data_IF_848045600461
#
_entry.id   IF_848045600461
#
_cell.length_a   1.000
_cell.length_b   1.000
_cell.length_c   1.000
_cell.angle_alpha   90.00
_cell.angle_beta   90.00
_cell.angle_gamma   90.00
#
_symmetry.space_group_name_H-M   'P 1'
#
loop_
_entity.id
_entity.type
_entity.pdbx_description
1 polymer ?
#
# COMPACT_ATOMS: atom_id res chain seq x y z
N UNK A 1 -19.24 -12.36 77.91
CA UNK A 1 -18.67 -11.28 77.15
C UNK A 1 -18.36 -12.14 76.01
N UNK A 2 -19.05 -11.49 74.41
CA UNK A 2 -18.75 -12.09 73.34
C UNK A 2 -19.29 -10.94 71.90
N UNK A 3 -17.86 -10.01 71.99
CA UNK A 3 -18.11 -9.19 70.84
C UNK A 3 -17.47 -9.38 69.74
N UNK A 4 -19.18 -9.85 68.91
CA UNK A 4 -18.84 -9.92 67.60
C UNK A 4 -18.24 -8.58 66.58
N UNK A 5 -17.26 -8.89 66.37
CA UNK A 5 -16.69 -7.84 65.37
C UNK A 5 -16.90 -8.46 63.61
N UNK A 6 -17.78 -6.94 63.26
CA UNK A 6 -17.97 -7.41 62.13
C UNK A 6 -16.97 -6.65 61.38
N UNK A 7 -16.57 -7.28 60.79
CA UNK A 7 -15.47 -7.43 59.75
C UNK A 7 -15.95 -6.77 58.32
N UNK A 8 -15.78 -5.38 58.52
CA UNK A 8 -16.50 -4.35 56.60
C UNK A 8 -15.76 -4.45 55.65
N UNK A 9 -15.61 -5.06 54.70
CA UNK A 9 -15.34 -5.60 53.22
C UNK A 9 -15.33 -3.98 52.72
N UNK A 10 -14.18 -3.32 52.59
CA UNK A 10 -13.99 -2.41 51.26
C UNK A 10 -14.05 -2.94 50.32
N UNK A 11 -15.21 -3.08 49.43
CA UNK A 11 -15.45 -3.00 47.90
C UNK A 11 -14.47 -1.93 47.21
N UNK A 12 -12.93 -2.64 46.70
CA UNK A 12 -12.37 -1.98 46.24
C UNK A 12 -13.09 -2.05 45.33
N UNK A 13 -13.14 -0.68 44.34
CA UNK A 13 -14.05 -0.50 42.97
C UNK A 13 -12.92 -0.31 41.58
N UNK A 14 -13.63 -1.51 41.01
CA UNK A 14 -12.15 -1.94 39.85
C UNK A 14 -12.88 -0.71 39.06
N UNK A 15 -11.44 -0.06 38.86
CA UNK A 15 -11.77 0.91 37.41
C UNK A 15 -12.23 0.56 36.21
N UNK A 16 -13.02 0.40 35.80
CA UNK A 16 -13.02 0.21 33.81
C UNK A 16 -12.11 0.76 33.19
N UNK A 17 -11.51 0.37 32.64
CA UNK A 17 -10.66 0.44 31.26
C UNK A 17 -11.27 1.78 31.03
N UNK A 18 -10.55 2.61 30.84
CA UNK A 18 -10.47 4.08 30.20
C UNK A 18 -11.34 3.84 28.76
N UNK A 19 -12.83 4.33 28.91
CA UNK A 19 -13.23 4.14 27.05
C UNK A 19 -12.81 5.02 26.21
N UNK A 20 -12.04 4.58 25.36
CA UNK A 20 -11.15 5.36 24.27
C UNK A 20 -12.19 6.33 24.03
N UNK A 21 -11.99 7.75 23.73
CA UNK A 21 -12.32 8.81 23.04
C UNK A 21 -13.05 8.10 21.56
N UNK A 22 -14.84 8.25 20.77
CA UNK A 22 -15.35 8.13 20.16
C UNK A 22 -14.32 8.07 18.65
N UNK A 23 -13.67 9.26 18.54
CA UNK A 23 -12.85 9.46 17.12
C UNK A 23 -11.73 8.50 17.40
N UNK A 24 -11.05 8.31 18.28
CA UNK A 24 -9.46 7.65 18.49
C UNK A 24 -10.53 6.23 18.19
N UNK A 25 -11.22 5.81 18.49
CA UNK A 25 -12.01 3.97 18.28
C UNK A 25 -12.54 3.68 16.72
N UNK A 26 -12.85 5.35 15.74
CA UNK A 26 -12.87 5.38 14.78
C UNK A 26 -11.51 4.99 13.99
N UNK A 27 -10.67 5.17 14.33
CA UNK A 27 -9.47 5.31 13.53
C UNK A 27 -8.97 4.74 13.89
N UNK A 28 -9.02 3.54 15.16
CA UNK A 28 -8.49 2.47 15.53
C UNK A 28 -9.46 1.11 14.80
N UNK A 29 -10.34 1.67 14.56
CA UNK A 29 -11.33 0.17 13.65
C UNK A 29 -10.38 0.53 12.44
N UNK A 30 -10.66 1.62 11.69
CA UNK A 30 -10.26 1.86 10.08
C UNK A 30 -8.56 1.37 9.85
N UNK A 31 -8.05 0.90 10.96
CA UNK A 31 -6.62 0.68 10.71
C UNK A 31 -6.72 -1.11 11.02
N UNK A 32 -7.62 -1.46 12.13
CA UNK A 32 -7.96 -2.96 12.50
C UNK A 32 -8.75 -3.16 10.96
N UNK A 33 -9.16 -2.68 10.34
CA UNK A 33 -9.84 -3.37 9.14
C UNK A 33 -8.73 -3.52 7.86
N UNK A 34 -7.81 -2.29 8.02
CA UNK A 34 -6.51 -2.57 7.00
C UNK A 34 -5.45 -3.43 7.04
N UNK A 35 -5.54 -3.44 8.32
CA UNK A 35 -4.21 -4.71 8.52
C UNK A 35 -4.62 -6.09 8.44
N UNK A 36 -6.00 -6.39 8.35
CA UNK A 36 -6.72 -7.00 8.53
C UNK A 36 -6.89 -7.97 6.52
N UNK A 37 -6.86 -6.57 5.63
CA UNK A 37 -7.20 -6.84 4.48
C UNK A 37 -6.01 -7.53 3.86
N UNK A 38 -6.16 -8.30 2.34
CA UNK A 38 -4.75 -8.83 1.50
C UNK A 38 -4.48 -7.33 0.78
N UNK A 39 -3.15 -7.97 0.36
CA UNK A 39 -2.18 -7.09 -0.10
C UNK A 39 -1.72 -7.22 -1.73
N UNK A 40 -2.31 -8.58 -2.44
CA UNK A 40 -2.12 -9.87 -3.30
C UNK A 40 -2.63 -9.08 -4.77
N UNK A 41 -3.92 -8.67 -4.72
CA UNK A 41 -4.56 -7.82 -6.20
C UNK A 41 -4.33 -6.80 -6.48
N UNK A 42 -4.67 -6.18 -7.30
CA UNK A 42 -5.20 -5.00 -7.93
C UNK A 42 -6.33 -4.29 -6.98
N UNK A 43 -7.06 -5.07 -7.07
CA UNK A 43 -8.38 -4.77 -6.22
C UNK A 43 -8.62 -4.61 -5.30
N UNK A 44 -7.73 -5.37 -4.39
CA UNK A 44 -7.34 -5.28 -2.80
C UNK A 44 -6.54 -3.97 -2.25
N UNK A 45 -5.70 -4.08 -3.31
CA UNK A 45 -4.85 -2.40 -3.37
C UNK A 45 -5.39 -1.22 -3.70
N UNK A 46 -6.83 -1.46 -4.18
CA UNK A 46 -7.58 -0.41 -4.70
C UNK A 46 -9.02 -0.59 -3.48
N UNK A 47 -9.01 -1.19 -3.03
CA UNK A 47 -9.76 -1.22 -1.62
C UNK A 47 -9.19 -1.11 -0.68
N UNK A 48 -8.04 -0.89 -0.17
CA UNK A 48 -7.43 -0.84 0.77
C UNK A 48 -6.70 0.95 0.62
N UNK A 49 -6.51 1.91 -0.92
CA UNK A 49 -6.23 2.76 -1.00
C UNK A 49 -8.05 3.91 -1.05
N UNK A 50 -8.96 3.27 -1.03
CA UNK A 50 -9.94 4.01 -0.47
C UNK A 50 -10.18 3.69 1.26
N UNK A 51 -9.97 2.78 1.53
CA UNK A 51 -9.81 2.46 2.94
C UNK A 51 -8.52 3.53 3.59
N UNK A 52 -8.04 4.02 2.91
CA UNK A 52 -6.49 4.84 3.53
C UNK A 52 -7.12 6.20 3.25
N UNK A 53 -8.08 6.38 2.28
CA UNK A 53 -8.66 7.53 1.88
C UNK A 53 -10.06 7.82 3.71
N UNK A 54 -10.45 6.91 3.88
CA UNK A 54 -11.40 7.11 4.85
C UNK A 54 -10.76 7.01 6.36
N UNK A 55 -9.83 6.50 6.35
CA UNK A 55 -9.05 6.90 7.44
C UNK A 55 -8.34 8.08 7.75
N UNK A 56 -7.89 8.81 6.52
CA UNK A 56 -7.20 10.04 6.75
C UNK A 56 -7.86 11.03 6.70
N UNK A 57 -9.56 10.76 6.40
CA UNK A 57 -11.01 11.51 7.13
C UNK A 57 -10.92 11.64 8.42
N UNK A 58 -10.75 10.24 8.90
CA UNK A 58 -11.11 9.88 10.61
C UNK A 58 -9.75 10.94 11.33
N UNK A 59 -8.90 10.57 10.74
CA UNK A 59 -7.60 11.32 11.20
C UNK A 59 -7.33 13.28 11.30
N UNK A 60 -7.98 12.95 10.24
CA UNK A 60 -8.06 14.73 10.35
C UNK A 60 -9.07 15.22 11.59
N UNK A 61 -9.95 14.63 11.68
CA UNK A 61 -10.93 15.20 13.20
C UNK A 61 -9.93 14.85 14.16
N UNK A 62 -9.53 13.83 14.48
CA UNK A 62 -8.00 13.40 15.31
C UNK A 62 -7.15 14.53 15.85
N UNK A 63 -6.86 14.32 14.59
CA UNK A 63 -6.10 15.92 14.80
C UNK A 63 -6.53 17.26 15.53
N UNK A 64 -7.35 17.56 15.10
CA UNK A 64 -8.23 18.56 15.73
C UNK A 64 -8.43 18.63 17.09
N UNK A 65 -8.49 17.43 17.70
CA UNK A 65 -9.25 17.04 19.09
C UNK A 65 -8.08 17.04 19.62
N UNK A 66 -6.55 16.75 19.55
CA UNK A 66 -5.70 16.38 19.66
C UNK A 66 -4.43 17.71 20.04
N UNK A 67 -5.35 18.63 19.36
CA UNK A 67 -4.41 19.67 19.19
C UNK A 67 -3.53 20.53 20.59
N UNK A 68 -4.14 20.46 21.74
CA UNK A 68 -3.90 21.47 23.31
C UNK A 68 -2.53 19.99 23.55
N UNK A 69 -2.58 18.52 23.15
CA UNK A 69 -1.51 17.46 23.70
C UNK A 69 -0.77 17.40 22.95
N UNK A 70 -0.47 17.44 21.13
CA UNK A 70 0.18 17.05 20.18
C UNK A 70 0.96 18.27 20.17
N UNK A 71 1.20 19.39 20.39
CA UNK A 71 2.07 20.75 20.25
C UNK A 71 3.85 20.36 20.57
N UNK A 72 3.68 18.79 21.63
CA UNK A 72 5.24 18.54 22.10
C UNK A 72 5.98 17.56 21.00
N UNK A 73 5.06 16.67 19.98
CA UNK A 73 5.56 15.70 19.18
C UNK A 73 5.10 15.98 17.62
N UNK A 74 4.67 17.04 17.31
CA UNK A 74 4.37 17.14 15.94
C UNK A 74 5.25 17.42 14.71
N UNK A 75 6.28 18.01 15.33
CA UNK A 75 8.11 17.75 14.34
C UNK A 75 7.94 16.23 13.61
N UNK A 76 8.34 15.38 14.51
CA UNK A 76 8.26 14.12 14.17
C UNK A 76 7.22 13.16 13.57
N UNK A 77 6.20 14.16 13.53
CA UNK A 77 4.92 13.74 13.14
C UNK A 77 4.77 13.99 11.27
N UNK A 78 4.97 15.63 11.75
CA UNK A 78 5.08 16.13 9.73
C UNK A 78 6.75 15.88 9.30
N UNK A 79 7.33 15.46 9.50
CA UNK A 79 8.55 14.61 9.20
C UNK A 79 7.74 13.08 8.99
N UNK A 80 6.88 12.75 9.47
CA UNK A 80 6.33 11.71 8.96
C UNK A 80 5.46 11.58 7.53
N UNK A 81 4.55 12.44 7.54
CA UNK A 81 3.60 12.88 6.52
C UNK A 81 4.59 13.84 5.38
N UNK A 82 5.48 14.71 5.40
CA UNK A 82 6.89 14.71 4.44
C UNK A 82 6.60 13.27 3.80
N UNK A 83 7.11 12.31 4.30
CA UNK A 83 8.23 11.39 3.68
C UNK A 83 6.75 10.68 3.30
N UNK A 84 4.99 10.67 3.58
CA UNK A 84 4.57 10.17 2.84
C UNK A 84 3.57 10.33 1.62
N UNK A 85 4.08 11.65 1.66
CA UNK A 85 3.54 12.53 0.26
C UNK A 85 4.88 12.61 -1.22
N UNK A 86 6.00 12.35 -0.18
CA UNK A 86 7.14 11.94 -1.07
C UNK A 86 7.54 10.53 -2.02
N UNK A 87 6.61 10.05 -1.12
CA UNK A 87 6.68 8.14 -1.38
C UNK A 87 5.18 8.14 -2.57
N UNK A 88 4.19 8.71 -2.10
CA UNK A 88 2.93 8.90 -2.69
C UNK A 88 3.49 9.39 -4.09
N UNK A 89 4.09 10.79 -4.39
CA UNK A 89 4.78 11.12 -5.22
C UNK A 89 5.10 10.28 -6.03
N UNK A 90 5.87 9.89 -6.16
CA UNK A 90 7.18 8.74 -6.25
C UNK A 90 6.00 7.27 -7.44
N UNK A 91 5.09 7.06 -6.26
CA UNK A 91 4.17 5.70 -6.54
C UNK A 91 3.06 6.47 -7.68
N UNK A 92 2.72 7.57 -7.78
CA UNK A 92 2.03 8.29 -8.75
C UNK A 92 2.83 8.38 -10.19
N UNK A 93 3.63 8.71 -10.08
CA UNK A 93 5.02 8.89 -11.56
C UNK A 93 4.98 7.77 -11.62
N UNK A 94 5.06 6.46 -10.80
CA UNK A 94 5.76 5.25 -11.23
C UNK A 94 4.66 4.18 -12.06
N UNK A 95 3.22 4.86 -11.61
CA UNK A 95 1.90 4.21 -11.78
C UNK A 95 1.76 4.87 -13.68
N UNK A 96 1.99 6.42 -13.54
CA UNK A 96 1.44 7.38 -14.77
C UNK A 96 2.78 6.64 -16.35
N UNK A 97 3.96 6.23 -15.05
CA UNK A 97 4.93 6.12 -16.51
C UNK A 97 4.67 4.44 -17.19
N UNK A 98 4.29 3.72 -16.40
CA UNK A 98 4.16 1.95 -16.37
C UNK A 98 2.24 2.13 -17.70
N UNK A 99 1.29 2.66 -16.98
CA UNK A 99 0.65 3.16 -18.25
C UNK A 99 0.32 3.55 -19.33
N UNK A 100 1.16 4.55 -19.22
CA UNK A 100 1.60 5.22 -20.62
C UNK A 100 2.63 3.99 -21.53
N UNK A 101 3.34 3.41 -20.83
CA UNK A 101 4.03 2.06 -21.73
C UNK A 101 3.05 0.96 -22.03
N UNK A 102 2.31 0.90 -21.61
CA UNK A 102 0.76 -0.34 -21.56
C UNK A 102 0.29 0.68 -23.01
N UNK A 103 -0.25 1.83 -23.32
CA UNK A 103 -0.71 2.73 -23.85
C UNK A 103 0.49 2.51 -24.91
N UNK A 104 1.26 2.81 -24.92
CA UNK A 104 2.61 2.81 -26.59
C UNK A 104 2.17 1.45 -27.16
N UNK A 105 2.42 0.51 -26.15
CA UNK A 105 2.91 -0.88 -26.19
C UNK A 105 1.11 -1.13 -27.14
N UNK A 106 0.08 -1.02 -27.25
CA UNK A 106 -1.23 -1.19 -27.26
C UNK A 106 -1.64 -0.49 -28.97
N UNK A 107 -0.94 0.66 -28.74
CA UNK A 107 -1.10 1.51 -30.36
C UNK A 107 -0.02 0.92 -30.89
N UNK A 108 0.89 0.23 -30.70
CA UNK A 108 2.13 -0.34 -31.70
C UNK A 108 1.49 -1.56 -32.36
N UNK A 109 1.08 -2.21 -31.20
CA UNK A 109 0.20 -3.21 -31.79
C UNK A 109 -0.56 -3.04 -32.53
N UNK A 110 -1.89 -2.16 -32.80
CA UNK A 110 -2.65 -1.47 -33.63
C UNK A 110 -1.75 -0.86 -34.94
N UNK A 111 -0.58 -0.91 -34.52
CA UNK A 111 -0.45 0.00 -35.91
C UNK A 111 0.70 -1.01 -36.79
N UNK A 112 0.51 -2.40 -35.85
CA UNK A 112 1.42 -4.09 -36.28
C UNK A 112 3.06 -3.69 -36.46
N UNK A 113 3.13 -2.52 -35.47
CA UNK A 113 4.99 -1.85 -34.94
C UNK A 113 5.17 -3.22 -34.16
N UNK A 114 6.23 -3.80 -33.90
CA UNK A 114 6.82 -4.49 -32.76
C UNK A 114 7.83 -3.54 -31.74
N UNK A 115 7.27 -2.93 -30.69
CA UNK A 115 7.81 -2.19 -30.00
C UNK A 115 7.50 -3.16 -28.97
N UNK A 116 7.43 -4.04 -28.84
CA UNK A 116 8.02 -4.94 -27.40
C UNK A 116 9.28 -4.95 -26.83
N UNK A 117 10.60 -4.26 -27.51
CA UNK A 117 11.71 -4.14 -26.26
C UNK A 117 11.91 -3.09 -25.66
N UNK A 118 11.12 -1.96 -26.80
CA UNK A 118 11.24 -0.24 -25.68
C UNK A 118 10.33 -0.93 -24.40
N UNK A 119 9.18 -1.24 -24.59
CA UNK A 119 8.34 -1.61 -23.84
C UNK A 119 9.12 -2.26 -22.28
N UNK A 120 9.65 -2.96 -22.47
CA UNK A 120 10.82 -4.39 -21.69
C UNK A 120 11.35 -3.49 -21.50
N UNK A 121 12.52 -2.82 -21.93
CA UNK A 121 13.18 -1.37 -21.14
C UNK A 121 12.60 -0.66 -20.51
N UNK A 122 11.35 0.16 -21.11
CA UNK A 122 10.39 1.09 -20.25
C UNK A 122 10.15 0.51 -18.56
N UNK A 123 9.77 -0.76 -18.93
CA UNK A 123 9.24 -1.75 -17.04
C UNK A 123 10.48 -1.66 -16.49
N UNK A 124 11.58 -1.83 -17.18
CA UNK A 124 12.89 -2.34 -16.66
C UNK A 124 13.42 -1.16 -15.59
N UNK A 125 13.20 0.08 -16.33
CA UNK A 125 13.65 1.72 -15.74
C UNK A 125 12.56 1.78 -14.10
N UNK A 126 11.23 1.18 -14.19
CA UNK A 126 10.31 1.63 -13.70
C UNK A 126 10.01 0.74 -12.60
N UNK A 127 10.95 -0.85 -12.48
CA UNK A 127 11.04 -1.47 -11.59
C UNK A 127 12.26 -1.12 -10.83
N UNK A 128 13.46 -0.42 -11.26
CA UNK A 128 14.69 0.01 -11.13
C UNK A 128 13.96 1.25 -10.05
N UNK A 129 13.55 2.44 -10.14
CA UNK A 129 13.04 3.16 -9.45
C UNK A 129 12.31 3.07 -8.43
N UNK A 130 11.37 2.29 -8.83
CA UNK A 130 10.77 1.37 -7.60
C UNK A 130 11.06 0.65 -6.55
N UNK A 131 12.26 -0.48 -6.94
CA UNK A 131 13.42 -0.69 -5.87
C UNK A 131 14.25 0.06 -5.32
N UNK A 132 14.62 1.15 -5.84
CA UNK A 132 15.22 1.99 -5.23
C UNK A 132 14.09 2.71 -3.62
N UNK A 133 13.11 2.84 -4.61
CA UNK A 133 12.29 3.57 -3.55
C UNK A 133 12.19 2.68 -2.34
N UNK A 134 11.66 1.55 -2.33
CA UNK A 134 11.41 0.51 -1.13
C UNK A 134 12.61 0.33 -0.64
N UNK A 135 14.15 0.02 -1.14
CA UNK A 135 14.83 0.03 -0.28
C UNK A 135 15.40 1.15 0.59
N UNK A 136 15.04 2.62 0.47
CA UNK A 136 14.97 3.84 0.68
C UNK A 136 13.97 3.87 2.28
N UNK A 137 12.41 3.10 1.46
CA UNK A 137 11.89 3.24 3.02
C UNK A 137 11.99 2.47 3.84
N UNK A 138 12.66 0.91 3.47
CA UNK A 138 13.43 -0.04 4.61
C UNK A 138 14.35 0.78 5.25
N UNK A 139 15.42 1.71 4.80
CA UNK A 139 16.46 2.11 5.67
C UNK A 139 15.75 3.01 6.98
N UNK A 140 14.29 3.77 6.17
CA UNK A 140 14.06 4.70 7.08
C UNK A 140 13.49 4.06 8.07
N UNK A 141 12.31 3.45 8.12
CA UNK A 141 11.81 2.46 9.14
C UNK A 141 12.60 1.71 10.51
N UNK A 142 13.90 1.91 10.02
CA UNK A 142 14.79 0.88 11.05
C UNK A 142 15.38 2.26 11.96
N UNK A 143 15.47 3.44 11.34
CA UNK A 143 15.82 4.40 12.43
C UNK A 143 14.71 5.04 13.21
N UNK A 144 13.59 4.79 12.83
CA UNK A 144 12.29 5.57 14.01
C UNK A 144 12.33 4.58 15.07
N UNK A 145 12.73 3.11 14.96
CA UNK A 145 12.59 2.16 16.03
C UNK A 145 13.33 2.05 17.33
N UNK A 146 14.21 3.12 17.37
CA UNK A 146 15.01 3.40 18.69
C UNK A 146 14.50 4.72 19.84
N UNK A 147 12.81 5.09 19.55
CA UNK A 147 12.22 5.40 20.70
C UNK A 147 11.00 4.52 20.50
N UNK A 148 11.01 3.27 21.77
CA UNK A 148 10.46 2.95 22.50
C UNK A 148 9.99 3.57 24.03
N UNK A 149 8.64 4.50 23.18
CA UNK A 149 8.07 5.10 24.55
C UNK A 149 6.32 5.45 23.87
N UNK A 150 5.81 4.62 23.87
CA UNK A 150 4.33 5.43 23.43
C UNK A 150 4.15 5.26 22.06
N UNK A 151 3.73 3.97 21.35
CA UNK A 151 3.63 4.16 20.20
C UNK A 151 2.31 4.81 19.38
N UNK A 152 2.14 6.16 18.91
CA UNK A 152 0.85 6.96 18.86
C UNK A 152 0.51 6.37 17.78
N UNK A 153 -0.78 7.20 17.56
CA UNK A 153 -2.29 6.32 16.54
C UNK A 153 -1.80 6.68 15.58
N UNK A 154 -1.13 8.18 15.40
CA UNK A 154 -0.66 8.70 14.31
C UNK A 154 0.47 8.08 13.00
N UNK A 155 1.50 7.06 14.41
CA UNK A 155 2.79 6.37 13.84
C UNK A 155 1.92 5.29 13.55
N UNK A 156 0.83 4.54 13.72
CA UNK A 156 0.30 3.39 13.53
C UNK A 156 -0.53 3.47 11.91
N UNK A 157 -0.90 5.17 11.86
CA UNK A 157 -1.54 5.12 10.77
C UNK A 157 -0.40 5.50 9.46
N UNK A 158 0.35 6.18 10.08
CA UNK A 158 1.73 6.16 8.85
C UNK A 158 2.44 4.49 8.45
N UNK A 159 2.77 3.88 9.32
CA UNK A 159 3.27 2.49 9.35
C UNK A 159 2.33 2.04 8.39
N UNK A 160 0.93 1.89 8.91
CA UNK A 160 -0.08 1.45 7.66
C UNK A 160 -0.18 1.26 6.00
N UNK A 161 0.50 2.78 6.03
CA UNK A 161 0.09 3.89 4.68
C UNK A 161 1.49 3.19 4.53
N UNK A 162 2.65 2.93 4.58
CA UNK A 162 3.27 3.09 4.12
C UNK A 162 3.59 1.40 3.67
N UNK A 163 3.06 0.35 4.49
CA UNK A 163 3.00 -0.94 3.93
C UNK A 163 1.55 -0.98 2.87
N UNK A 164 0.60 -0.29 2.82
CA UNK A 164 -0.31 -0.25 1.43
C UNK A 164 0.71 0.33 0.22
N UNK A 165 1.46 1.46 0.34
CA UNK A 165 2.17 2.00 -0.70
C UNK A 165 3.58 1.10 -1.01
N UNK A 166 3.74 0.24 0.25
CA UNK A 166 5.33 -1.01 -0.38
C UNK A 166 4.32 -2.14 -1.23
N UNK A 167 3.26 -2.25 -1.11
CA UNK A 167 2.40 -3.19 -1.83
C UNK A 167 1.79 -2.80 -2.84
N UNK A 168 1.60 -1.72 -3.35
CA UNK A 168 1.59 -0.98 -4.39
C UNK A 168 2.44 -0.67 -6.06
N UNK A 169 3.57 -0.77 -5.20
CA UNK A 169 4.85 -0.37 -5.56
C UNK A 169 5.48 -1.76 -6.09
N UNK A 170 5.61 -2.91 -5.40
CA UNK A 170 5.60 -4.12 -5.40
C UNK A 170 4.35 -4.70 -6.58
N UNK A 171 3.23 -4.71 -6.69
CA UNK A 171 2.66 -5.10 -7.40
C UNK A 171 3.03 -4.13 -9.40
N UNK A 172 2.89 -3.52 -8.92
CA UNK A 172 3.76 -2.81 -9.89
C UNK A 172 4.95 -3.20 -10.94
N UNK A 173 5.90 -3.75 -9.82
CA UNK A 173 7.13 -4.33 -9.85
C UNK A 173 7.29 -5.53 -10.86
N UNK A 174 6.03 -6.26 -10.56
CA UNK A 174 5.89 -7.39 -10.87
C UNK A 174 7.12 -8.58 -9.67
N UNK A 175 6.23 -10.08 -9.46
CA UNK A 175 7.31 -10.63 -8.74
C UNK A 175 8.92 -10.62 -9.51
N UNK A 176 9.70 -10.76 -8.28
CA UNK A 176 10.89 -11.16 -8.48
C UNK A 176 11.27 -12.19 -9.54
N UNK A 177 10.99 -12.04 -10.84
CA UNK A 177 11.84 -13.14 -11.40
C UNK A 177 13.64 -13.41 -11.39
N UNK A 178 13.79 -14.10 -10.14
CA UNK A 178 15.26 -14.77 -10.08
C UNK A 178 15.38 -15.94 -11.74
N UNK A 179 16.34 -15.44 -12.66
CA UNK A 179 16.20 -16.20 -13.42
C UNK A 179 16.23 -18.05 -13.14
N UNK A 180 16.49 -18.35 -12.00
CA UNK A 180 16.47 -19.70 -11.69
C UNK A 180 15.19 -20.78 -11.43
N UNK A 181 14.19 -19.50 -10.74
CA UNK A 181 12.48 -20.07 -11.03
C UNK A 181 12.31 -20.43 -11.85
N UNK A 182 12.35 -20.30 -13.16
CA UNK A 182 12.01 -20.79 -14.08
C UNK A 182 12.35 -22.78 -14.33
N UNK A 183 13.30 -23.15 -14.08
CA UNK A 183 13.98 -23.88 -13.86
C UNK A 183 13.09 -25.63 -13.05
N UNK A 184 12.45 -24.85 -12.05
CA UNK A 184 11.97 -25.39 -11.53
C UNK A 184 10.68 -26.13 -11.59
N UNK A 185 9.81 -25.26 -12.45
CA UNK A 185 8.41 -25.76 -12.90
C UNK A 185 8.15 -26.76 -13.91
N UNK A 186 9.07 -26.87 -14.37
CA UNK A 186 9.09 -27.67 -15.39
C UNK A 186 9.45 -29.50 -14.87
N UNK A 187 9.56 -29.99 -13.60
CA UNK A 187 9.70 -31.03 -13.26
C UNK A 187 7.83 -31.12 -12.90
N UNK A 188 7.58 -32.95 -13.48
CA UNK A 188 5.94 -32.92 -12.84
C UNK A 188 6.13 -33.47 -11.55
N UNK A 189 6.44 -33.19 -10.73
CA UNK A 189 6.23 -33.77 -9.33
C UNK A 189 4.68 -33.62 -9.04
N UNK A 190 3.61 -34.93 -8.81
CA UNK A 190 2.71 -35.14 -8.73
C UNK A 190 2.49 -35.22 -7.30
N UNK A 191 2.05 -33.95 -6.91
CA UNK A 191 1.11 -33.42 -5.84
C UNK A 191 -0.22 -33.50 -6.17
N UNK A 192 -1.00 -34.12 -5.07
CA UNK A 192 -2.50 -33.90 -4.90
C UNK A 192 -3.06 -32.32 -4.69
N UNK A 193 -4.10 -32.08 -5.83
CA UNK A 193 -5.14 -31.06 -6.04
C UNK A 193 -5.49 -30.51 -4.92
N UNK A 194 -4.52 -28.86 -4.37
CA UNK A 194 -5.44 -28.11 -4.03
C UNK A 194 -5.56 -27.24 -5.50
N UNK A 195 -6.74 -27.19 -5.58
CA UNK A 195 -7.19 -26.29 -6.97
C UNK A 195 -7.42 -24.24 -6.18
N UNK A 196 -6.20 -23.85 -5.76
CA UNK A 196 -5.95 -22.46 -5.79
C UNK A 196 -5.48 -22.27 -6.63
N UNK A 197 -6.05 -21.54 -7.62
CA UNK A 197 -5.36 -20.69 -8.69
C UNK A 197 -4.56 -19.27 -8.22
N UNK A 198 -3.01 -19.76 -8.77
CA UNK A 198 -2.10 -18.87 -7.96
C UNK A 198 -2.36 -17.88 -8.90
N UNK A 199 -3.37 -16.62 -8.54
CA UNK A 199 -3.90 -15.54 -8.52
C UNK A 199 -2.56 -14.32 -9.59
N UNK A 200 -2.17 -14.99 -10.84
CA UNK A 200 -0.90 -14.51 -11.36
C UNK A 200 -1.46 -12.72 -11.94
N UNK A 201 -0.41 -12.12 -11.36
CA UNK A 201 -1.09 -10.52 -11.43
C UNK A 201 -1.24 -9.75 -12.51
N UNK A 202 -2.05 -9.25 -13.12
CA UNK A 202 -2.09 -8.52 -13.92
C UNK A 202 -0.62 -8.10 -14.86
N UNK A 203 0.49 -7.41 -14.51
CA UNK A 203 1.69 -7.19 -14.76
C UNK A 203 2.37 -8.69 -15.51
N UNK A 204 2.07 -10.08 -14.53
CA UNK A 204 2.67 -10.86 -14.72
C UNK A 204 1.90 -11.50 -16.09
N UNK A 205 0.62 -11.35 -16.06
CA UNK A 205 -0.27 -11.89 -17.64
C UNK A 205 0.37 -11.45 -18.46
N UNK A 206 0.48 -10.43 -18.69
CA UNK A 206 1.24 -9.22 -19.68
C UNK A 206 2.79 -10.09 -20.06
N UNK A 207 3.32 -10.22 -19.26
CA UNK A 207 4.51 -10.62 -19.44
C UNK A 207 4.77 -12.05 -19.79
N UNK A 208 4.20 -12.89 -19.49
CA UNK A 208 3.78 -14.09 -20.18
C UNK A 208 3.36 -14.32 -21.47
N UNK A 209 2.25 -13.25 -22.07
CA UNK A 209 1.86 -13.53 -22.93
C UNK A 209 2.73 -12.76 -23.80
N UNK A 210 3.92 -11.67 -23.50
CA UNK A 210 4.57 -10.95 -24.43
C UNK A 210 5.68 -12.39 -24.91
N UNK A 211 6.26 -12.84 -23.75
CA UNK A 211 7.16 -13.50 -23.76
C UNK A 211 6.84 -14.93 -25.12
N UNK A 212 5.87 -15.84 -24.64
CA UNK A 212 5.11 -16.17 -25.52
C UNK A 212 5.26 -16.33 -27.01
N UNK A 213 4.69 -14.88 -27.28
CA UNK A 213 4.87 -14.22 -28.56
C UNK A 213 5.87 -14.11 -29.12
N UNK A 214 6.83 -13.69 -28.18
CA UNK A 214 8.35 -13.42 -28.89
C UNK A 214 8.95 -14.71 -29.13
N UNK A 215 8.63 -15.70 -28.76
CA UNK A 215 9.14 -17.30 -28.34
C UNK A 215 8.98 -17.77 -29.95
N UNK A 216 7.30 -17.90 -30.05
CA UNK A 216 6.79 -18.69 -31.07
C UNK A 216 5.68 -17.43 -31.90
N UNK A 217 7.03 -17.11 -32.80
CA UNK A 217 6.30 -16.47 -34.46
C UNK A 217 4.86 -16.23 -34.59
N UNK A 218 4.35 -17.26 -34.21
CA UNK A 218 3.21 -17.49 -34.83
C UNK A 218 1.32 -17.51 -33.68
N UNK A 219 2.12 -16.46 -32.69
CA UNK A 219 0.72 -16.92 -31.44
C UNK A 219 -0.48 -15.61 -32.31
N UNK A 220 -1.84 -15.63 -32.38
CA UNK A 220 -2.23 -14.86 -32.46
C UNK A 220 -2.01 -13.07 -31.70
N UNK A 221 -1.99 -11.96 -32.17
CA UNK A 221 -1.79 -10.60 -31.24
C UNK A 221 -3.23 -10.97 -30.39
N UNK A 222 -3.95 -11.03 -30.60
CA UNK A 222 -5.05 -11.10 -29.95
C UNK A 222 -4.88 -11.57 -28.21
N UNK A 223 -3.88 -12.44 -28.16
CA UNK A 223 -3.36 -13.09 -26.80
C UNK A 223 -3.16 -12.12 -25.75
N UNK A 224 -2.85 -11.18 -26.18
CA UNK A 224 -1.65 -10.20 -25.59
C UNK A 224 -2.36 -8.85 -25.22
N UNK A 225 -3.78 -8.97 -26.23
CA UNK A 225 -4.44 -7.69 -26.01
C UNK A 225 -5.52 -7.25 -24.88
N UNK A 226 -5.92 -8.51 -24.41
CA UNK A 226 -6.93 -8.22 -23.47
C UNK A 226 -6.15 -8.33 -22.05
N UNK A 227 -4.80 -8.97 -21.57
CA UNK A 227 -4.24 -8.09 -20.62
C UNK A 227 -3.63 -7.01 -20.35
N UNK A 228 -2.97 -6.80 -21.38
CA UNK A 228 -3.09 -5.07 -21.52
C UNK A 228 -4.11 -4.40 -21.00
N UNK A 229 -5.16 -4.64 -21.83
CA UNK A 229 -6.52 -3.96 -21.62
C UNK A 229 -6.99 -3.80 -19.52
N UNK A 230 -6.66 -5.09 -19.46
CA UNK A 230 -6.87 -5.48 -17.86
C UNK A 230 -5.83 -4.56 -16.99
N UNK A 231 -4.84 -5.07 -17.85
CA UNK A 231 -3.98 -4.09 -16.85
C UNK A 231 -3.83 -2.49 -16.85
N UNK A 232 -4.56 -1.87 -18.26
CA UNK A 232 -4.81 -0.32 -18.01
C UNK A 232 -5.45 0.04 -17.03
N UNK A 233 -6.92 -0.82 -16.90
CA UNK A 233 -7.33 -0.37 -15.96
C UNK A 233 -7.23 -0.80 -14.86
N UNK A 234 -6.44 -1.58 -14.36
CA UNK A 234 -6.29 -1.70 -12.98
C UNK A 234 -5.03 -0.75 -12.41
N UNK A 235 -4.46 -0.16 -13.51
CA UNK A 235 -3.37 1.39 -13.49
C UNK A 235 -4.12 2.38 -12.95
N UNK A 236 -5.65 2.52 -14.37
CA UNK A 236 -5.92 3.59 -13.79
C UNK A 236 -6.84 3.75 -12.34
N UNK A 237 -7.34 2.34 -12.30
CA UNK A 237 -8.14 2.46 -10.65
C UNK A 237 -7.01 2.61 -9.83
N UNK A 238 -6.62 2.39 -9.42
CA UNK A 238 -4.87 2.44 -8.49
C UNK A 238 -4.56 4.25 -8.69
N UNK A 239 -4.16 4.72 -10.21
CA UNK A 239 -4.10 6.18 -9.96
C UNK A 239 -5.08 7.30 -9.10
N UNK A 240 -6.25 6.70 -9.75
CA UNK A 240 -7.30 7.45 -8.87
C UNK A 240 -7.68 7.42 -7.54
N UNK A 241 -7.49 6.16 -6.92
CA UNK A 241 -6.76 5.52 -5.38
C UNK A 241 -6.24 6.45 -4.68
N UNK A 242 -4.94 6.77 -5.56
CA UNK A 242 -3.64 6.78 -5.55
C UNK A 242 -3.93 8.68 -5.25
N UNK A 243 -4.71 9.49 -6.02
CA UNK A 243 -5.30 10.96 -5.92
C UNK A 243 -5.78 10.90 -5.01
N UNK A 244 -6.71 9.92 -4.46
CA UNK A 244 -7.44 10.25 -3.40
C UNK A 244 -7.28 10.85 -2.45
N UNK A 245 -5.89 9.55 -1.94
CA UNK A 245 -5.12 9.60 -0.74
C UNK A 245 -4.29 10.70 -0.85
N UNK A 246 -3.81 11.07 -1.55
CA UNK A 246 -2.49 11.91 -2.09
C UNK A 246 -3.04 13.85 -1.70
N UNK A 247 -4.80 13.69 -1.73
CA UNK A 247 -5.07 14.94 -1.39
C UNK A 247 -5.34 14.75 0.16
N UNK A 248 -5.95 14.06 1.13
CA UNK A 248 -5.98 13.58 2.39
C UNK A 248 -4.43 13.95 3.09
N UNK A 249 -3.92 13.45 2.06
CA UNK A 249 -2.49 13.71 3.19
C UNK A 249 -2.34 15.06 3.42
N UNK A 250 -2.61 16.00 2.03
CA UNK A 250 -1.88 17.49 1.60
C UNK A 250 -3.15 18.21 3.03
N UNK A 251 -3.73 17.53 3.29
CA UNK A 251 -5.13 18.23 4.13
C UNK A 251 -4.40 18.20 5.62
N UNK A 252 -4.30 16.65 5.68
CA UNK A 252 -4.08 16.30 7.11
C UNK A 252 -2.67 16.93 7.60
N UNK A 253 -1.57 17.28 6.54
CA UNK A 253 -0.05 17.96 6.64
C UNK A 253 -0.61 19.13 7.18
N UNK A 254 -1.07 20.03 6.19
CA UNK A 254 -1.89 21.55 6.53
C UNK A 254 -2.66 21.89 7.71
N UNK A 255 -2.99 20.51 8.27
CA UNK A 255 -3.71 20.86 9.68
C UNK A 255 -2.76 20.31 11.04
N UNK A 256 -1.89 19.57 10.96
CA UNK A 256 -0.59 19.65 11.17
C UNK A 256 0.13 21.18 11.64
N UNK A 257 0.13 21.73 10.46
CA UNK A 257 1.27 22.66 10.34
C UNK A 257 0.38 24.04 11.13
N UNK A 258 -0.96 23.90 10.89
CA UNK A 258 -1.83 24.68 11.59
C UNK A 258 -1.81 24.79 12.46
N UNK A 259 -1.96 23.71 13.42
CA UNK A 259 -1.75 23.54 14.94
C UNK A 259 0.01 24.03 15.35
N UNK A 260 0.63 23.97 14.57
CA UNK A 260 2.10 24.35 15.17
C UNK A 260 2.32 25.95 15.13
N UNK A 261 1.62 26.46 14.29
CA UNK A 261 1.41 28.16 14.43
C UNK A 261 0.15 28.53 15.04
N UNK A 262 -0.45 27.72 15.76
CA UNK A 262 -1.36 28.34 16.89
C UNK A 262 -0.93 29.28 18.48
#
# INVERSE_FOLDING_TARGET
>A
MAASNKIAYHARSISLPTESHPISLAVEEQLCRLRSSEFASSSSICHNLAGLKDLYECVEDFIQLESTQTAKSVEGILDGSLLLLDICGTAKDVLSQMKQCVQDLQSSIRRRTNEFDAYMTSRKKVSKVIRKCLADLKKMNSKHNDHVGEISLLREVEATTLAIFESLLSFVSGPKQSSWSMVSKLMPTKRVAHKGEEETSEVMKVEIALKALISHKSIQVNNVQKPLEALEMSLQDLEDGLESVFRCLIKNRVSLLNILNQ
#
